data_IF_143815037845
#
_entry.id   IF_143815037845
#
_cell.length_a   1.000
_cell.length_b   1.000
_cell.length_c   1.000
_cell.angle_alpha   90.00
_cell.angle_beta   90.00
_cell.angle_gamma   90.00
#
_symmetry.space_group_name_H-M   'P 1'
#
loop_
_entity.id
_entity.type
_entity.pdbx_description
1 polymer ?
#
# COMPACT_ATOMS: atom_id res chain seq x y z
N UNK A 1 -54.54 -32.11 28.23
CA UNK A 1 -53.63 -31.41 28.60
C UNK A 1 -54.25 -30.38 27.36
N UNK A 2 -54.93 -28.87 27.94
CA UNK A 2 -55.26 -28.06 27.42
C UNK A 2 -54.13 -27.13 26.71
N UNK A 3 -53.97 -26.86 25.61
CA UNK A 3 -52.92 -25.93 24.74
C UNK A 3 -53.49 -24.84 25.28
N UNK A 4 -53.02 -23.69 25.84
CA UNK A 4 -53.75 -22.81 26.60
C UNK A 4 -53.33 -21.70 24.96
N UNK A 5 -54.15 -20.98 24.77
CA UNK A 5 -54.17 -20.22 23.76
C UNK A 5 -53.70 -19.20 24.13
N UNK A 6 -52.78 -18.46 22.92
CA UNK A 6 -52.12 -17.40 23.57
C UNK A 6 -52.91 -15.94 23.30
N UNK A 7 -52.67 -14.70 24.13
CA UNK A 7 -53.32 -13.93 24.10
C UNK A 7 -53.28 -12.96 23.09
N UNK A 8 -53.92 -12.31 22.22
CA UNK A 8 -53.41 -10.94 20.96
C UNK A 8 -52.09 -10.59 21.98
N UNK A 9 -52.21 -10.01 22.94
CA UNK A 9 -51.20 -9.04 23.41
C UNK A 9 -49.62 -9.73 23.57
N UNK A 10 -50.05 -10.92 23.75
CA UNK A 10 -49.19 -11.91 23.80
C UNK A 10 -48.14 -12.51 22.34
N UNK A 11 -49.61 -12.50 21.37
CA UNK A 11 -49.13 -12.50 19.84
C UNK A 11 -48.68 -11.51 19.44
N UNK A 12 -48.70 -10.42 19.88
CA UNK A 12 -48.36 -9.23 19.26
C UNK A 12 -46.83 -8.81 19.60
N UNK A 13 -46.35 -9.06 21.01
CA UNK A 13 -45.36 -8.90 21.66
C UNK A 13 -44.49 -10.33 20.86
N UNK A 14 -44.76 -11.50 20.95
CA UNK A 14 -43.79 -12.34 20.14
C UNK A 14 -43.55 -11.77 18.95
N UNK A 15 -44.35 -11.62 18.14
CA UNK A 15 -44.24 -10.61 16.71
C UNK A 15 -43.82 -9.55 17.11
N UNK A 16 -43.39 -8.70 17.23
CA UNK A 16 -42.67 -7.68 17.99
C UNK A 16 -41.19 -7.69 18.24
N UNK A 17 -41.18 -8.89 19.27
CA UNK A 17 -39.59 -9.56 19.56
C UNK A 17 -38.83 -10.62 18.15
N UNK A 18 -40.00 -11.13 17.46
CA UNK A 18 -39.13 -12.10 16.70
C UNK A 18 -38.83 -10.82 15.59
N UNK A 19 -39.04 -9.83 14.86
CA UNK A 19 -39.33 -8.61 14.19
C UNK A 19 -38.06 -7.75 14.56
N UNK A 20 -37.81 -7.68 16.13
CA UNK A 20 -36.68 -6.99 16.40
C UNK A 20 -35.47 -7.87 16.15
N UNK A 21 -35.69 -9.24 16.77
CA UNK A 21 -34.29 -10.35 16.41
C UNK A 21 -33.85 -10.72 14.84
N UNK A 22 -34.66 -10.58 13.86
CA UNK A 22 -35.02 -10.59 12.77
C UNK A 22 -33.97 -9.33 12.25
N UNK A 23 -34.53 -8.01 12.45
CA UNK A 23 -33.42 -7.12 12.14
C UNK A 23 -32.15 -6.81 12.79
N UNK A 24 -31.70 -7.06 14.07
CA UNK A 24 -30.56 -7.51 14.65
C UNK A 24 -29.76 -8.31 14.02
N UNK A 25 -30.40 -9.37 13.98
CA UNK A 25 -29.69 -10.58 12.99
C UNK A 25 -29.52 -9.82 11.47
N UNK A 26 -30.21 -9.51 10.74
CA UNK A 26 -29.96 -8.97 9.28
C UNK A 26 -29.02 -7.92 9.32
N UNK A 27 -29.06 -7.12 10.07
CA UNK A 27 -28.10 -5.97 10.71
C UNK A 27 -26.72 -6.11 10.83
N UNK A 28 -26.32 -7.16 11.81
CA UNK A 28 -25.46 -7.78 11.99
C UNK A 28 -24.72 -8.70 10.79
N UNK A 29 -25.22 -9.54 10.33
CA UNK A 29 -25.03 -10.19 8.91
C UNK A 29 -24.87 -9.14 7.83
N UNK A 30 -25.18 -7.99 7.30
CA UNK A 30 -25.33 -7.55 6.61
C UNK A 30 -24.19 -6.47 7.22
N UNK A 31 -23.77 -5.94 8.55
CA UNK A 31 -22.95 -4.59 8.94
C UNK A 31 -22.17 -4.39 7.63
N UNK A 32 -21.16 -4.81 7.27
CA UNK A 32 -20.17 -4.98 6.37
C UNK A 32 -20.60 -4.48 4.89
N UNK A 33 -22.14 -4.46 4.53
CA UNK A 33 -22.37 -4.16 3.04
C UNK A 33 -23.06 -2.56 3.59
N UNK A 34 -23.12 -2.82 4.35
CA UNK A 34 -23.97 -1.52 5.27
C UNK A 34 -23.03 -0.48 5.32
N UNK A 35 -21.87 -1.02 5.64
CA UNK A 35 -20.65 0.41 6.05
C UNK A 35 -20.27 0.75 5.00
N UNK A 36 -20.03 -0.40 3.69
CA UNK A 36 -19.40 -0.34 2.80
C UNK A 36 -20.35 0.63 1.58
N UNK A 37 -21.76 0.57 1.57
CA UNK A 37 -22.31 1.31 1.06
C UNK A 37 -22.65 2.75 1.49
N UNK A 38 -22.22 2.93 3.02
CA UNK A 38 -22.13 3.94 3.44
C UNK A 38 -20.42 4.70 2.84
N UNK A 39 -20.04 4.10 2.02
CA UNK A 39 -18.75 5.12 1.48
C UNK A 39 -18.69 5.34 0.19
N UNK A 40 -19.63 5.16 -0.52
CA UNK A 40 -20.14 4.84 -2.03
C UNK A 40 -20.36 6.84 -2.49
N UNK A 41 -19.64 7.25 -3.08
CA UNK A 41 -19.88 8.73 -4.03
C UNK A 41 -21.33 8.80 -4.20
N UNK A 42 -21.90 8.23 -4.63
CA UNK A 42 -23.70 7.96 -5.30
C UNK A 42 -23.59 8.66 -6.46
N UNK A 43 -22.32 9.19 -6.79
CA UNK A 43 -22.58 10.32 -8.21
C UNK A 43 -21.39 9.00 -9.08
N UNK A 44 -21.66 9.27 -10.72
CA UNK A 44 -21.02 8.77 -11.56
C UNK A 44 -19.54 9.33 -12.12
N UNK A 45 -18.46 8.67 -12.29
CA UNK A 45 -17.37 9.62 -11.95
C UNK A 45 -17.05 10.21 -13.06
N UNK A 46 -17.82 10.44 -13.81
CA UNK A 46 -17.74 10.82 -15.61
C UNK A 46 -18.26 12.03 -15.15
N UNK A 47 -19.25 12.49 -14.31
CA UNK A 47 -20.16 13.48 -14.35
C UNK A 47 -19.14 14.15 -12.71
N UNK A 48 -18.66 13.65 -11.93
CA UNK A 48 -18.00 14.03 -10.36
C UNK A 48 -16.68 15.04 -10.97
N UNK A 49 -16.75 16.20 -10.11
CA UNK A 49 -15.52 17.34 -10.17
C UNK A 49 -15.05 16.87 -9.00
N UNK A 50 -13.46 16.14 -9.03
CA UNK A 50 -12.42 15.81 -8.20
C UNK A 50 -12.22 17.43 -7.39
N UNK A 51 -11.77 17.13 -6.22
CA UNK A 51 -11.28 18.47 -5.53
C UNK A 51 -10.28 19.08 -6.11
N UNK A 52 -9.74 20.20 -6.01
CA UNK A 52 -8.71 20.72 -6.67
C UNK A 52 -7.27 20.06 -6.48
N UNK A 53 -6.41 20.69 -8.12
CA UNK A 53 -5.09 20.00 -8.34
C UNK A 53 -4.15 20.41 -7.27
N UNK A 54 -3.57 19.65 -5.94
CA UNK A 54 -2.45 20.40 -5.55
C UNK A 54 -1.45 20.70 -6.16
N UNK A 55 -0.89 21.91 -5.94
CA UNK A 55 0.10 22.51 -6.23
C UNK A 55 1.87 21.72 -5.48
N UNK A 56 2.30 21.29 -6.28
CA UNK A 56 3.35 20.73 -6.06
C UNK A 56 4.73 21.35 -5.33
N UNK A 57 4.63 22.85 -6.03
CA UNK A 57 5.77 23.62 -5.50
C UNK A 57 5.29 24.03 -3.92
N UNK A 58 4.33 24.27 -3.93
CA UNK A 58 3.97 24.55 -2.05
C UNK A 58 4.43 23.56 -1.65
N UNK A 59 4.83 24.05 -0.25
CA UNK A 59 4.91 22.55 1.02
C UNK A 59 3.80 22.51 1.72
N UNK A 60 2.55 22.65 1.35
CA UNK A 60 0.92 22.15 1.61
C UNK A 60 0.84 20.99 1.07
N UNK A 61 1.23 20.83 -0.17
CA UNK A 61 1.00 19.28 -1.08
C UNK A 61 2.29 18.18 -0.40
N UNK A 62 2.86 18.30 0.71
CA UNK A 62 3.88 17.11 0.80
C UNK A 62 3.64 16.79 1.91
N UNK A 63 2.97 15.47 2.49
CA UNK A 63 2.93 15.35 3.98
C UNK A 63 4.76 15.15 4.46
N UNK A 64 5.84 15.20 3.43
CA UNK A 64 7.29 14.86 3.96
C UNK A 64 7.62 15.51 3.02
N UNK A 65 8.63 16.54 3.09
CA UNK A 65 9.38 17.39 1.87
C UNK A 65 10.96 17.30 2.48
N UNK A 66 11.58 16.31 1.72
CA UNK A 66 12.97 15.95 1.74
C UNK A 66 12.91 15.89 3.46
N UNK A 67 12.21 15.53 4.26
CA UNK A 67 12.39 14.57 5.42
C UNK A 67 13.81 13.73 5.76
N UNK A 68 14.56 14.32 6.56
CA UNK A 68 15.87 13.74 6.74
C UNK A 68 16.08 13.04 8.32
N UNK A 69 16.48 11.85 8.87
CA UNK A 69 16.14 11.69 10.02
C UNK A 69 17.89 11.43 10.56
N UNK A 70 18.26 11.43 11.58
CA UNK A 70 19.82 11.20 11.92
C UNK A 70 20.67 10.10 10.77
N UNK A 71 21.75 10.63 11.13
CA UNK A 71 22.62 9.47 9.85
C UNK A 71 21.79 9.31 8.48
N UNK A 72 20.96 9.95 7.57
CA UNK A 72 20.56 10.02 6.90
C UNK A 72 21.41 9.92 5.80
N UNK A 73 21.11 8.80 4.76
CA UNK A 73 22.63 8.93 3.96
C UNK A 73 22.08 9.82 2.22
N UNK A 74 22.79 9.40 1.00
CA UNK A 74 22.75 10.52 0.14
C UNK A 74 21.71 10.86 -0.52
N UNK A 75 20.54 9.53 -0.33
CA UNK A 75 19.58 9.13 -1.38
C UNK A 75 18.67 10.30 -1.39
N UNK A 76 17.68 10.56 -2.68
CA UNK A 76 16.99 11.11 -2.69
C UNK A 76 15.48 10.29 -2.54
N UNK A 77 14.66 10.03 -1.68
CA UNK A 77 13.41 8.82 -1.96
C UNK A 77 12.34 9.34 -1.72
N UNK A 78 11.67 8.83 -3.07
CA UNK A 78 10.08 9.44 -3.27
C UNK A 78 9.71 8.46 -3.24
N UNK A 79 8.44 8.85 -2.00
CA UNK A 79 7.54 7.82 -1.48
C UNK A 79 6.04 8.42 -1.37
N UNK A 80 5.32 7.24 -2.46
CA UNK A 80 3.84 7.30 -2.41
C UNK A 80 2.79 6.47 -1.46
N UNK A 81 2.37 7.28 -1.02
CA UNK A 81 1.74 6.50 0.29
C UNK A 81 0.27 5.51 -0.24
N UNK A 82 -0.09 4.81 0.94
CA UNK A 82 -1.50 4.06 0.66
C UNK A 82 -3.18 4.90 0.69
N UNK A 83 -3.77 3.90 0.18
CA UNK A 83 -4.93 5.01 0.49
C UNK A 83 -5.03 4.71 2.44
N UNK A 84 -5.82 6.60 2.42
CA UNK A 84 -5.71 6.61 4.10
C UNK A 84 -7.58 7.28 4.00
N UNK A 85 -7.54 7.79 2.85
CA UNK A 85 -9.32 8.35 2.82
C UNK A 85 -10.14 7.49 2.49
N UNK A 86 -11.50 7.52 3.39
CA UNK A 86 -12.60 6.40 3.32
C UNK A 86 -13.31 6.76 2.19
N UNK A 87 -13.75 7.56 1.53
CA UNK A 87 -14.54 8.18 0.50
C UNK A 87 -16.06 8.26 0.98
N UNK A 88 -17.24 7.89 1.11
CA UNK A 88 -18.27 8.75 1.62
C UNK A 88 -18.68 9.30 0.39
N UNK A 89 -18.31 11.26 0.74
CA UNK A 89 -18.47 11.71 -0.67
C UNK A 89 -17.83 11.98 -1.68
N UNK A 90 -16.86 11.62 -1.66
CA UNK A 90 -15.67 11.60 -2.75
C UNK A 90 -15.20 10.79 -3.45
N UNK A 91 -15.19 10.42 -4.68
CA UNK A 91 -14.01 9.52 -5.06
C UNK A 91 -12.91 9.57 -4.96
N UNK A 92 -12.10 10.91 -5.13
CA UNK A 92 -10.98 10.71 -4.58
C UNK A 92 -10.90 11.73 -3.72
N UNK A 93 -9.73 11.60 -2.59
CA UNK A 93 -9.95 12.54 -1.53
C UNK A 93 -9.14 13.78 -1.73
N UNK A 94 -9.80 14.87 -1.38
CA UNK A 94 -9.09 16.21 -1.11
C UNK A 94 -7.94 16.11 -0.65
N UNK A 95 -6.49 16.92 -0.98
CA UNK A 95 -5.22 17.13 0.08
C UNK A 95 -5.72 17.88 1.78
N UNK A 96 -5.01 17.37 2.60
CA UNK A 96 -5.23 17.85 4.01
C UNK A 96 -6.77 17.79 4.52
N UNK A 97 -7.69 16.82 4.08
CA UNK A 97 -8.30 15.95 4.90
C UNK A 97 -7.98 15.55 6.35
N UNK A 98 -8.56 15.97 7.65
CA UNK A 98 -8.19 15.74 8.89
C UNK A 98 -7.82 14.60 8.98
N UNK A 99 -8.65 13.36 8.81
CA UNK A 99 -8.71 11.88 9.25
C UNK A 99 -8.00 11.45 8.36
N UNK A 100 -7.71 11.37 6.95
CA UNK A 100 -7.03 10.65 6.36
C UNK A 100 -5.60 11.59 5.97
N UNK A 101 -5.37 12.62 6.88
CA UNK A 101 -3.86 13.09 7.22
C UNK A 101 -3.27 12.44 8.43
N UNK A 102 -4.53 12.36 9.46
CA UNK A 102 -4.24 11.35 10.42
C UNK A 102 -3.85 10.25 10.95
N UNK A 103 -4.16 9.30 10.02
CA UNK A 103 -4.13 8.24 9.30
C UNK A 103 -2.67 8.02 8.45
N UNK A 104 -2.59 8.75 7.75
CA UNK A 104 -0.82 9.13 6.79
C UNK A 104 0.11 9.68 7.86
N UNK A 105 -0.67 10.42 9.02
CA UNK A 105 0.73 10.73 9.80
C UNK A 105 1.11 9.61 10.98
N UNK A 106 0.07 9.12 11.63
CA UNK A 106 0.40 8.14 12.63
C UNK A 106 0.96 6.86 12.10
N UNK A 107 -0.18 5.98 10.92
CA UNK A 107 0.01 4.73 10.77
C UNK A 107 1.01 4.68 9.25
N UNK A 108 0.96 5.46 8.38
CA UNK A 108 1.14 4.69 7.25
C UNK A 108 2.67 5.53 7.12
N UNK A 109 2.97 6.98 7.35
CA UNK A 109 4.52 7.59 7.17
C UNK A 109 5.53 6.50 8.31
N UNK A 110 4.94 6.53 9.36
CA UNK A 110 6.24 5.59 10.17
C UNK A 110 6.42 4.12 10.25
N UNK A 111 5.30 3.61 9.70
CA UNK A 111 5.39 1.88 9.00
C UNK A 111 5.80 1.67 7.57
N UNK A 112 5.49 2.77 6.58
CA UNK A 112 6.31 1.97 4.97
C UNK A 112 7.13 3.40 4.76
N UNK A 113 6.96 4.81 4.92
CA UNK A 113 8.31 5.80 4.52
C UNK A 113 9.23 5.53 5.81
N UNK A 114 9.26 5.10 7.05
CA UNK A 114 10.28 5.41 7.98
C UNK A 114 11.01 3.95 7.71
N UNK A 115 10.97 2.63 7.13
CA UNK A 115 12.34 1.74 6.72
C UNK A 115 13.52 2.92 5.73
N UNK A 116 13.09 3.46 4.80
CA UNK A 116 14.31 4.55 4.16
C UNK A 116 14.22 5.51 4.58
N UNK A 117 13.87 5.71 5.70
CA UNK A 117 14.80 7.13 6.80
C UNK A 117 16.03 7.36 7.09
N UNK A 118 16.64 6.25 6.82
CA UNK A 118 18.27 6.31 6.71
C UNK A 118 19.12 5.91 5.46
N UNK A 119 18.37 5.74 4.64
CA UNK A 119 18.91 5.78 2.99
C UNK A 119 18.60 7.74 2.60
N UNK A 120 18.08 8.09 2.64
CA UNK A 120 18.37 9.90 2.59
C UNK A 120 16.94 10.62 3.11
N UNK A 121 16.47 11.61 2.41
CA UNK A 121 15.57 12.48 2.36
C UNK A 121 14.60 11.88 1.63
N UNK A 122 12.98 11.87 2.79
CA UNK A 122 12.18 11.66 1.91
C UNK A 122 11.07 12.52 1.94
N UNK A 123 10.96 12.49 0.23
CA UNK A 123 9.77 13.36 0.26
C UNK A 123 8.15 11.93 -0.49
N UNK A 124 6.86 13.11 0.51
CA UNK A 124 5.95 12.52 0.10
C UNK A 124 4.92 13.00 0.06
N UNK A 125 4.33 13.26 -1.54
CA UNK A 125 3.12 14.51 -1.67
C UNK A 125 1.77 13.64 -0.75
N UNK A 126 1.30 14.65 -0.92
CA UNK A 126 -0.26 14.45 -0.75
C UNK A 126 -1.05 14.60 -1.93
N UNK A 127 -1.95 13.58 -2.22
CA UNK A 127 -1.81 13.45 -3.62
C UNK A 127 -4.04 13.13 -3.54
N UNK A 128 -4.46 13.67 -4.54
CA UNK A 128 -5.93 13.45 -4.74
C UNK A 128 -5.82 11.47 -4.74
N UNK A 129 -5.77 11.03 -3.63
CA UNK A 129 -5.97 9.45 -3.78
C UNK A 129 -7.19 9.04 -4.10
N UNK A 130 -7.29 7.80 -4.69
CA UNK A 130 -8.74 7.40 -5.00
C UNK A 130 -9.00 6.58 -3.64
N UNK A 131 -10.25 6.93 -3.10
CA UNK A 131 -11.04 6.50 -1.32
C UNK A 131 -10.93 4.99 -1.44
N UNK A 132 -10.51 4.52 -0.32
CA UNK A 132 -11.30 3.62 0.23
C UNK A 132 -12.11 2.55 -0.22
N UNK A 133 -13.27 2.99 -0.58
CA UNK A 133 -14.39 2.17 -1.66
C UNK A 133 -14.10 2.02 -3.02
N UNK A 134 -13.12 2.69 -3.47
CA UNK A 134 -13.04 2.21 -4.82
C UNK A 134 -12.12 0.88 -4.78
N UNK A 135 -11.86 0.79 -3.58
CA UNK A 135 -10.59 -1.36 -3.58
C UNK A 135 -11.90 -1.99 -3.15
N UNK A 136 -12.80 -1.98 -2.31
CA UNK A 136 -13.80 -2.48 -1.97
C UNK A 136 -14.89 -2.77 -2.80
N UNK A 137 -14.80 -2.64 -4.32
CA UNK A 137 -15.33 -2.81 -5.73
C UNK A 137 -14.74 -2.73 -7.04
N UNK A 138 -15.32 -3.51 -7.87
CA UNK A 138 -15.02 -3.08 -9.37
C UNK A 138 -15.33 -2.53 -10.40
N UNK A 139 -15.96 -1.75 -9.89
CA UNK A 139 -17.11 -1.13 -10.83
C UNK A 139 -15.99 -0.03 -11.51
N UNK A 140 -16.34 0.28 -12.85
CA UNK A 140 -15.51 1.15 -13.58
C UNK A 140 -15.21 2.40 -13.19
N UNK A 141 -16.02 3.15 -12.66
CA UNK A 141 -16.05 4.50 -11.71
C UNK A 141 -15.05 4.34 -10.74
N UNK A 142 -14.96 3.10 -9.89
CA UNK A 142 -13.75 2.95 -9.08
C UNK A 142 -12.01 2.78 -10.13
N UNK A 143 -12.17 2.26 -11.10
CA UNK A 143 -11.07 1.68 -11.87
C UNK A 143 -10.81 3.38 -12.24
N UNK A 144 -11.40 4.25 -12.76
CA UNK A 144 -11.62 5.75 -13.08
C UNK A 144 -10.63 6.46 -11.80
N UNK A 145 -11.25 6.20 -11.05
CA UNK A 145 -10.77 6.96 -9.41
C UNK A 145 -9.77 6.83 -8.87
N UNK A 146 -9.14 5.82 -9.53
CA UNK A 146 -7.85 5.17 -9.01
C UNK A 146 -6.98 5.47 -9.98
N UNK A 147 -7.10 5.71 -11.46
CA UNK A 147 -6.56 5.58 -12.29
C UNK A 147 -5.94 7.28 -12.17
N UNK A 148 -7.28 8.24 -12.11
CA UNK A 148 -7.04 9.49 -11.97
C UNK A 148 -5.60 10.08 -10.79
N UNK A 149 -5.40 9.41 -9.88
CA UNK A 149 -4.65 9.63 -9.10
C UNK A 149 -3.44 9.82 -9.64
N UNK A 150 -3.09 9.00 -10.52
CA UNK A 150 -1.78 8.96 -11.83
C UNK A 150 -0.88 10.23 -12.09
N UNK A 151 -2.37 11.43 -12.49
CA UNK A 151 -2.14 13.02 -12.73
C UNK A 151 -1.08 13.63 -11.59
N UNK A 152 -1.79 13.26 -10.25
CA UNK A 152 -0.61 13.93 -9.39
C UNK A 152 0.65 13.34 -9.06
N UNK A 153 0.50 11.88 -8.89
CA UNK A 153 1.94 11.21 -9.22
C UNK A 153 2.90 11.59 -9.88
N UNK A 154 2.52 11.99 -11.09
CA UNK A 154 3.01 12.41 -12.38
C UNK A 154 3.50 13.93 -11.73
N UNK A 155 2.62 15.08 -11.91
CA UNK A 155 3.14 15.90 -11.11
C UNK A 155 3.93 16.23 -9.56
N UNK A 156 3.78 15.52 -8.76
CA UNK A 156 4.79 15.16 -7.84
C UNK A 156 5.65 14.91 -8.00
N UNK A 157 6.23 14.15 -9.10
CA UNK A 157 7.29 13.43 -9.14
C UNK A 157 8.20 14.84 -10.32
N UNK A 158 7.22 15.16 -10.67
CA UNK A 158 8.34 16.57 -11.98
C UNK A 158 8.73 17.54 -11.10
N UNK A 159 8.03 17.73 -9.69
CA UNK A 159 7.95 18.46 -8.82
C UNK A 159 9.45 18.02 -7.79
N UNK A 160 9.39 17.03 -7.46
CA UNK A 160 10.52 16.64 -6.74
C UNK A 160 11.43 16.49 -7.31
N UNK A 161 12.06 15.54 -8.70
CA UNK A 161 13.15 15.65 -9.07
C UNK A 161 13.71 16.70 -9.64
N UNK A 162 12.96 18.02 -10.22
CA UNK A 162 13.68 19.27 -10.65
C UNK A 162 14.49 19.89 -8.96
N UNK A 163 13.82 19.46 -7.98
CA UNK A 163 14.58 19.85 -6.88
C UNK A 163 15.90 18.80 -6.61
N UNK A 164 16.23 17.37 -7.29
CA UNK A 164 16.73 16.57 -6.92
C UNK A 164 17.45 15.98 -8.22
N UNK A 165 18.30 16.97 -8.93
CA UNK A 165 18.87 17.02 -10.03
C UNK A 165 19.78 15.96 -10.44
N UNK A 166 20.47 15.68 -8.74
CA UNK A 166 21.59 14.86 -8.72
C UNK A 166 21.80 13.77 -7.99
N UNK A 167 22.30 12.35 -7.94
CA UNK A 167 22.60 11.94 -6.55
C UNK A 167 21.35 10.68 -6.95
N UNK A 168 22.11 9.65 -6.14
CA UNK A 168 20.85 7.85 -6.13
C UNK A 168 19.45 8.33 -5.62
N UNK A 169 18.77 8.08 -6.51
CA UNK A 169 17.44 7.81 -5.88
C UNK A 169 16.44 6.72 -5.46
N UNK A 170 15.91 6.82 -4.81
CA UNK A 170 15.02 4.84 -4.11
C UNK A 170 13.65 5.93 -4.61
N UNK A 171 12.95 5.08 -5.17
CA UNK A 171 11.03 5.02 -5.40
C UNK A 171 10.44 3.70 -4.45
N UNK A 172 9.58 4.76 -3.71
CA UNK A 172 8.79 3.06 -3.07
C UNK A 172 7.44 3.76 -3.15
N UNK A 173 6.56 2.77 -2.83
CA UNK A 173 5.12 2.83 -2.61
C UNK A 173 4.43 1.94 -2.34
N UNK A 174 3.55 1.83 -1.47
CA UNK A 174 2.50 1.24 -0.67
C UNK A 174 0.90 0.94 -1.20
N UNK A 175 0.73 -0.57 -1.57
CA UNK A 175 -0.49 -0.43 -1.62
C UNK A 175 -1.04 0.72 -3.32
N UNK A 176 -1.93 1.82 -3.13
CA UNK A 176 -2.18 2.42 -4.20
C UNK A 176 -0.73 3.23 -4.23
N UNK A 177 -0.14 3.59 -3.53
CA UNK A 177 1.29 4.19 -4.00
C UNK A 177 2.47 3.55 -4.62
N UNK A 178 2.10 1.55 -4.52
CA UNK A 178 2.41 0.48 -5.01
C UNK A 178 2.50 0.91 -6.62
N UNK A 179 1.17 0.53 -6.94
CA UNK A 179 0.28 0.59 -7.73
C UNK A 179 0.56 1.93 -8.93
N UNK A 180 0.73 2.95 -8.34
CA UNK A 180 1.06 4.34 -8.95
C UNK A 180 2.77 4.41 -9.51
N UNK A 181 3.77 3.98 -8.44
CA UNK A 181 5.10 3.99 -8.98
C UNK A 181 4.90 2.90 -9.70
N UNK A 182 4.42 1.90 -9.78
CA UNK A 182 4.79 0.78 -10.93
C UNK A 182 4.77 1.31 -12.04
N UNK A 183 3.54 2.57 -12.41
CA UNK A 183 3.20 3.23 -13.69
C UNK A 183 4.18 4.31 -14.15
N UNK A 184 5.06 5.05 -12.66
CA UNK A 184 5.67 5.89 -12.44
C UNK A 184 7.49 5.38 -13.51
N UNK A 185 7.85 4.37 -13.00
CA UNK A 185 8.81 3.15 -13.48
C UNK A 185 8.98 3.07 -15.23
N UNK A 186 7.41 2.40 -15.43
CA UNK A 186 7.29 2.29 -16.67
C UNK A 186 7.34 3.82 -17.51
N UNK A 187 6.25 4.43 -16.86
CA UNK A 187 6.26 5.85 -18.27
C UNK A 187 7.61 6.88 -17.92
N UNK A 188 8.73 6.48 -16.69
CA UNK A 188 9.19 8.10 -16.78
C UNK A 188 10.70 7.37 -16.44
N UNK A 189 11.02 6.46 -15.51
CA UNK A 189 12.13 6.03 -15.41
C UNK A 189 12.79 4.76 -16.10
N UNK A 190 11.95 4.18 -16.88
CA UNK A 190 12.17 2.91 -17.60
C UNK A 190 12.92 3.55 -18.85
N UNK A 191 12.96 4.73 -19.89
CA UNK A 191 12.85 5.38 -20.77
C UNK A 191 13.82 6.22 -20.71
N UNK A 192 14.37 6.79 -19.47
CA UNK A 192 15.71 7.64 -19.43
C UNK A 192 16.29 7.22 -18.62
N UNK A 193 17.65 7.05 -19.78
CA UNK A 193 18.58 6.38 -19.21
C UNK A 193 19.34 7.24 -17.82
N UNK A 194 19.11 8.85 -17.92
CA UNK A 194 19.80 9.58 -16.93
C UNK A 194 19.26 9.11 -15.67
N UNK A 195 17.74 9.15 -15.47
CA UNK A 195 17.20 8.60 -14.16
C UNK A 195 17.49 7.14 -14.21
N UNK A 196 17.79 6.49 -15.02
CA UNK A 196 18.22 4.80 -14.80
C UNK A 196 19.34 4.73 -13.92
N UNK A 197 20.45 5.74 -14.67
CA UNK A 197 21.43 5.27 -14.57
C UNK A 197 21.27 6.12 -12.64
N UNK A 198 20.80 6.84 -12.41
CA UNK A 198 20.42 7.46 -10.71
C UNK A 198 19.37 6.82 -9.50
N UNK A 199 19.05 5.32 -10.52
CA UNK A 199 17.82 4.42 -9.56
C UNK A 199 18.97 3.48 -8.91
N UNK A 200 18.89 3.44 -7.53
CA UNK A 200 19.00 2.88 -6.54
C UNK A 200 18.53 1.27 -7.29
N UNK A 201 17.09 1.13 -6.26
CA UNK A 201 15.79 0.64 -6.05
C UNK A 201 14.37 1.07 -6.62
N UNK A 202 13.27 0.15 -6.81
CA UNK A 202 12.45 0.56 -6.45
C UNK A 202 11.40 -0.74 -5.53
N UNK A 203 10.44 -0.28 -4.48
CA UNK A 203 9.40 -0.71 -3.55
C UNK A 203 8.38 -0.71 -4.09
N UNK A 204 8.02 -2.11 -4.00
CA UNK A 204 6.12 -1.95 -4.35
C UNK A 204 5.56 -3.10 -3.18
N UNK A 205 4.80 -2.21 -2.45
CA UNK A 205 4.86 -3.01 -0.91
C UNK A 205 3.29 -3.20 -1.28
N UNK A 206 2.92 -4.50 -0.87
CA UNK A 206 1.12 -4.64 -0.60
C UNK A 206 0.84 -4.63 -2.03
N UNK A 207 1.25 -4.65 -3.02
CA UNK A 207 0.57 -4.39 -4.49
C UNK A 207 1.11 -5.88 -5.30
N UNK A 208 0.04 -6.24 -6.41
CA UNK A 208 0.53 -6.69 -7.04
C UNK A 208 0.63 -6.63 -8.52
N UNK A 209 1.59 -6.98 -9.10
CA UNK A 209 2.03 -6.41 -9.99
C UNK A 209 2.27 -7.43 -11.00
N UNK A 210 2.06 -7.40 -12.12
CA UNK A 210 1.91 -8.11 -13.35
C UNK A 210 3.21 -8.17 -13.89
N UNK A 211 4.02 -9.56 -13.49
CA UNK A 211 5.41 -9.95 -13.83
C UNK A 211 5.95 -9.39 -15.24
N UNK A 212 4.74 -9.97 -16.51
CA UNK A 212 5.20 -9.64 -17.79
C UNK A 212 4.88 -7.59 -18.20
N UNK A 213 4.75 -6.93 -17.63
CA UNK A 213 4.75 -6.21 -17.80
C UNK A 213 5.89 -5.01 -17.07
N UNK A 214 6.83 -5.54 -16.58
CA UNK A 214 8.13 -4.87 -15.88
C UNK A 214 9.06 -4.40 -17.44
N UNK A 215 9.40 -3.46 -17.20
CA UNK A 215 10.59 -3.15 -18.31
C UNK A 215 11.43 -3.83 -17.96
N UNK A 216 12.33 -4.36 -19.09
CA UNK A 216 13.62 -5.14 -19.51
C UNK A 216 14.68 -3.92 -18.41
N UNK A 217 14.80 -3.27 -18.77
CA UNK A 217 16.02 -2.11 -18.10
C UNK A 217 15.08 -1.81 -16.86
N UNK A 218 14.49 -1.96 -16.14
CA UNK A 218 14.50 -2.26 -14.76
C UNK A 218 13.60 -3.28 -14.47
N UNK A 219 14.26 -4.53 -14.20
CA UNK A 219 13.37 -6.06 -14.00
C UNK A 219 13.73 -6.09 -12.47
N UNK A 220 12.55 -7.14 -12.12
CA UNK A 220 12.72 -7.44 -11.10
C UNK A 220 13.79 -8.06 -10.24
N UNK A 221 14.62 -7.51 -8.89
CA UNK A 221 15.65 -7.89 -8.20
C UNK A 221 15.59 -9.11 -8.28
N UNK A 222 16.52 -9.87 -8.48
CA UNK A 222 17.30 -11.31 -8.17
C UNK A 222 18.14 -11.64 -6.95
N UNK A 223 18.54 -10.48 -6.39
CA UNK A 223 19.27 -10.32 -5.10
C UNK A 223 19.75 -9.08 -4.37
N UNK A 224 19.86 -8.93 -3.42
CA UNK A 224 20.37 -7.80 -2.15
C UNK A 224 21.36 -7.42 -3.14
N UNK A 225 22.27 -7.21 -3.48
CA UNK A 225 23.19 -6.52 -4.41
C UNK A 225 23.14 -5.86 -5.76
N UNK A 226 21.51 -6.20 -6.14
CA UNK A 226 21.44 -5.64 -7.32
C UNK A 226 21.02 -4.11 -7.21
N UNK A 227 21.25 -3.40 -7.93
CA UNK A 227 20.73 -1.88 -8.46
C UNK A 227 20.06 -1.60 -9.35
N UNK A 228 19.15 -0.70 -9.70
CA UNK A 228 18.15 -0.23 -10.66
C UNK A 228 17.11 -1.79 -10.89
N UNK A 229 16.68 -2.62 -9.81
CA UNK A 229 15.50 -3.35 -9.98
C UNK A 229 14.25 -3.04 -9.30
N UNK A 230 13.38 -4.02 -9.55
CA UNK A 230 12.37 -3.87 -8.50
C UNK A 230 12.21 -4.91 -7.32
N UNK A 231 12.50 -4.58 -6.38
CA UNK A 231 11.08 -5.14 -4.99
C UNK A 231 9.75 -4.87 -4.53
N UNK A 232 9.16 -6.02 -5.29
CA UNK A 232 7.61 -5.82 -5.07
C UNK A 232 7.03 -7.15 -4.55
N UNK A 233 5.89 -6.85 -3.50
CA UNK A 233 5.17 -8.22 -2.69
C UNK A 233 3.80 -7.99 -2.52
N UNK A 234 3.39 -8.73 -2.13
CA UNK A 234 1.62 -8.93 -2.03
C UNK A 234 1.60 -9.89 -0.81
N UNK A 235 1.55 -9.05 0.66
CA UNK A 235 1.82 -10.64 1.45
C UNK A 235 0.06 -11.27 1.76
N UNK A 236 0.38 -12.48 1.90
CA UNK A 236 -0.84 -12.88 2.56
C UNK A 236 -0.42 -14.61 2.69
N UNK A 237 -1.24 -14.46 4.53
CA UNK A 237 -0.68 -15.78 5.62
C UNK A 237 -0.38 -17.09 4.72
N UNK A 238 -0.05 -17.92 5.34
CA UNK A 238 0.33 -20.02 4.09
C UNK A 238 -0.49 -20.22 4.62
N UNK A 239 -1.54 -20.24 5.16
CA UNK A 239 -2.72 -20.86 5.68
C UNK A 239 -3.63 -20.37 5.03
N UNK A 240 -3.76 -19.36 3.97
CA UNK A 240 -4.85 -18.50 3.69
C UNK A 240 -4.98 -18.82 2.30
N UNK A 241 -5.10 -20.10 1.81
CA UNK A 241 -5.32 -19.72 -0.15
C UNK A 241 -6.37 -19.18 -0.48
N UNK A 242 -7.31 -19.34 0.59
CA UNK A 242 -8.52 -18.46 -0.05
C UNK A 242 -8.30 -17.13 -0.56
N UNK A 243 -7.35 -16.53 0.53
CA UNK A 243 -7.52 -14.73 0.96
C UNK A 243 -6.53 -14.65 -0.50
N UNK A 244 -5.58 -16.03 -0.96
CA UNK A 244 -4.32 -15.64 -2.01
C UNK A 244 -5.39 -15.24 -3.26
N UNK A 245 -6.33 -16.45 -3.24
CA UNK A 245 -6.80 -16.61 -4.49
C UNK A 245 -7.90 -15.38 -4.82
N UNK A 246 -8.61 -15.16 -4.11
CA UNK A 246 -9.49 -13.68 -3.73
C UNK A 246 -8.19 -12.43 -4.14
N UNK A 247 -7.62 -12.38 -3.82
CA UNK A 247 -6.53 -11.39 -4.09
C UNK A 247 -5.71 -11.03 -5.47
N UNK A 248 -5.53 -12.33 -5.91
CA UNK A 248 -5.03 -12.46 -7.42
C UNK A 248 -6.61 -12.09 -8.60
N UNK A 249 -7.46 -12.54 -7.98
CA UNK A 249 -8.48 -12.30 -9.08
C UNK A 249 -9.45 -10.96 -9.15
N UNK A 250 -9.06 -10.21 -8.07
CA UNK A 250 -9.78 -8.98 -8.45
C UNK A 250 -8.51 -7.87 -8.43
N UNK A 251 -7.13 -8.09 -8.60
CA UNK A 251 -5.86 -7.39 -8.68
C UNK A 251 -5.70 -6.71 -10.08
N UNK A 252 -5.80 -5.77 -9.69
CA UNK A 252 -5.62 -4.92 -10.80
C UNK A 252 -4.08 -4.21 -11.14
N UNK A 253 -3.99 -4.29 -12.79
CA UNK A 253 -2.82 -3.93 -13.10
C UNK A 253 -2.61 -2.96 -14.35
N UNK A 254 -1.13 -2.25 -14.61
CA UNK A 254 -1.46 -1.00 -15.47
C UNK A 254 -1.32 -1.82 -17.04
N UNK A 255 -2.49 -1.68 -18.35
CA UNK A 255 -1.92 -2.05 -18.62
C UNK A 255 -1.20 -0.99 -19.83
N UNK A 256 -0.80 -1.13 -21.38
CA UNK A 256 -0.08 -0.28 -22.21
C UNK A 256 -0.34 1.29 -22.46
N UNK A 257 -2.07 1.70 -21.88
CA UNK A 257 -2.69 2.44 -22.58
C UNK A 257 -2.61 3.43 -21.16
N UNK A 258 -2.00 2.89 -19.93
CA UNK A 258 -2.11 3.59 -18.78
C UNK A 258 -3.96 3.39 -18.06
N UNK A 259 -4.60 2.07 -18.58
CA UNK A 259 -5.87 2.11 -17.85
C UNK A 259 -5.63 0.52 -16.82
N UNK A 260 -6.48 0.94 -16.07
CA UNK A 260 -6.18 -0.23 -14.76
C UNK A 260 -7.32 -1.36 -15.32
N UNK A 261 -6.64 -2.45 -15.73
CA UNK A 261 -7.05 -3.71 -16.16
C UNK A 261 -6.77 -5.39 -15.01
N UNK A 262 -7.94 -6.04 -15.27
CA UNK A 262 -7.34 -6.91 -14.02
C UNK A 262 -6.29 -7.60 -14.79
N UNK A 263 -5.47 -8.31 -13.58
CA UNK A 263 -4.39 -9.40 -13.57
C UNK A 263 -4.89 -10.62 -14.88
N UNK A 264 -5.97 -11.22 -14.98
CA UNK A 264 -6.55 -12.03 -15.51
C UNK A 264 -6.10 -13.64 -15.98
N UNK A 265 -5.03 -13.62 -14.99
CA UNK A 265 -4.32 -15.35 -14.84
C UNK A 265 -2.99 -14.65 -15.06
N UNK A 266 -2.27 -13.38 -15.51
CA UNK A 266 -1.25 -13.29 -15.68
C UNK A 266 -0.38 -13.89 -14.49
N UNK A 267 0.79 -14.11 -14.79
CA UNK A 267 1.58 -14.44 -13.44
C UNK A 267 2.39 -12.93 -12.53
N UNK A 268 1.65 -13.00 -11.08
CA UNK A 268 1.92 -11.90 -10.81
C UNK A 268 3.61 -11.95 -10.12
N UNK A 269 4.44 -10.86 -10.04
CA UNK A 269 5.69 -10.94 -9.26
C UNK A 269 5.52 -10.94 -7.79
N UNK A 270 6.58 -11.87 -7.16
CA UNK A 270 7.08 -11.65 -5.79
C UNK A 270 8.47 -11.32 -6.02
N UNK A 271 9.27 -10.55 -5.36
CA UNK A 271 10.44 -10.52 -5.24
C UNK A 271 10.09 -10.61 -3.29
N UNK A 272 11.03 -11.64 -2.67
CA UNK A 272 10.66 -11.71 -1.14
C UNK A 272 11.62 -10.46 -0.72
N UNK A 273 10.67 -9.95 0.27
CA UNK A 273 11.71 -8.43 0.80
C UNK A 273 12.91 -9.38 1.95
N UNK A 274 12.66 -10.26 2.21
CA UNK A 274 14.14 -11.07 3.08
C UNK A 274 14.81 -11.64 2.49
N UNK A 275 15.38 -11.79 0.97
CA UNK A 275 16.11 -12.01 0.00
C UNK A 275 16.39 -11.08 -0.92
N UNK A 276 15.47 -10.15 -1.24
CA UNK A 276 15.86 -9.53 -2.51
C UNK A 276 15.56 -9.85 -3.53
N UNK A 277 15.20 -11.14 -3.66
CA UNK A 277 14.95 -12.12 -4.86
C UNK A 277 14.03 -12.61 -5.18
N UNK A 278 13.55 -13.25 -6.59
CA UNK A 278 12.53 -14.02 -6.94
C UNK A 278 12.53 -15.29 -6.20
N UNK A 279 13.59 -15.93 -5.53
CA UNK A 279 13.17 -17.19 -5.12
C UNK A 279 12.27 -17.78 -4.01
N UNK A 280 11.71 -19.07 -4.80
CA UNK A 280 10.55 -19.48 -3.97
C UNK A 280 11.04 -20.68 -3.36
N UNK A 281 12.95 -21.01 -2.71
CA UNK A 281 12.70 -21.47 -1.47
C UNK A 281 11.90 -21.12 -0.17
N UNK A 282 11.56 -21.68 1.29
CA UNK A 282 11.37 -21.06 1.63
C UNK A 282 12.12 -20.25 2.54
N UNK A 283 12.03 -19.16 3.47
CA UNK A 283 12.91 -18.60 3.94
C UNK A 283 12.83 -19.03 5.65
N UNK A 284 14.07 -19.15 6.20
CA UNK A 284 13.28 -19.71 7.61
C UNK A 284 13.32 -18.15 8.37
N UNK A 285 12.59 -18.06 9.53
CA UNK A 285 12.44 -16.93 10.03
C UNK A 285 13.39 -16.11 10.92
N UNK A 286 14.81 -17.26 10.81
CA UNK A 286 16.07 -16.78 11.58
C UNK A 286 16.73 -15.52 10.56
N UNK A 287 16.63 -15.75 9.61
CA UNK A 287 16.63 -14.57 8.22
C UNK A 287 16.03 -13.38 8.09
N UNK A 288 14.84 -13.48 9.00
CA UNK A 288 13.93 -12.06 8.79
C UNK A 288 14.60 -11.09 10.17
N UNK A 289 14.54 -9.79 9.40
CA UNK A 289 15.32 -8.75 9.89
C UNK A 289 14.60 -7.87 10.77
N UNK A 290 13.56 -8.13 11.08
CA UNK A 290 12.25 -7.29 11.55
C UNK A 290 11.12 -6.55 11.15
N UNK A 291 9.78 -7.09 11.80
CA UNK A 291 9.18 -6.56 11.98
C UNK A 291 9.06 -5.55 13.02
N UNK A 292 7.78 -4.51 12.96
CA UNK A 292 7.52 -3.38 14.00
C UNK A 292 6.57 -2.72 13.81
N UNK A 293 6.01 -2.62 14.74
CA UNK A 293 4.45 -1.43 14.81
C UNK A 293 5.02 0.04 15.61
N UNK A 294 5.59 0.62 14.23
CA UNK A 294 5.72 2.52 14.22
C UNK A 294 4.54 2.80 14.71
N UNK A 295 3.30 2.94 14.58
CA UNK A 295 2.18 3.20 14.61
C UNK A 295 2.42 4.38 16.29
N UNK A 296 2.08 5.71 15.57
CA UNK A 296 2.18 6.97 16.70
C UNK A 296 3.77 7.39 17.12
N UNK A 297 4.73 6.47 16.44
CA UNK A 297 6.00 7.24 16.39
C UNK A 297 6.02 8.56 15.72
N UNK A 298 6.45 9.28 16.25
CA UNK A 298 7.39 10.48 15.69
C UNK A 298 8.05 10.42 14.18
N UNK A 299 8.20 11.02 13.26
CA UNK A 299 9.13 11.08 12.06
C UNK A 299 10.20 10.80 12.55
N UNK A 300 11.22 10.19 12.28
CA UNK A 300 12.63 10.39 12.48
C UNK A 300 13.05 9.15 13.53
N UNK A 301 11.95 9.01 14.14
CA UNK A 301 12.56 7.87 15.44
C UNK A 301 12.62 6.65 15.03
N UNK A 302 13.69 5.95 15.31
CA UNK A 302 13.90 4.35 14.51
C UNK A 302 13.23 3.68 15.28
N UNK A 303 12.05 2.69 15.11
CA UNK A 303 11.43 1.62 16.61
C UNK A 303 12.35 0.44 16.49
N UNK A 304 12.09 0.06 17.88
CA UNK A 304 12.49 -1.43 17.88
C UNK A 304 12.13 -2.76 16.85
N UNK A 305 12.80 -3.00 16.44
CA UNK A 305 12.71 -4.13 15.40
C UNK A 305 12.80 -5.78 16.54
N UNK A 306 11.77 -6.35 16.14
CA UNK A 306 11.41 -7.71 16.57
C UNK A 306 12.01 -8.83 15.23
N UNK A 307 12.98 -9.33 15.53
CA UNK A 307 13.79 -10.04 14.20
C UNK A 307 13.11 -11.07 14.22
N UNK A 308 12.93 -12.34 13.45
CA UNK A 308 12.71 -13.98 13.55
C UNK A 308 11.14 -13.70 13.79
N UNK A 309 10.23 -12.79 13.75
CA UNK A 309 8.77 -13.04 13.80
C UNK A 309 8.34 -14.03 12.51
N UNK A 310 8.72 -14.27 11.23
CA UNK A 310 8.43 -14.58 10.38
C UNK A 310 9.14 -15.42 9.41
N UNK A 311 8.57 -16.47 8.92
CA UNK A 311 9.30 -17.59 7.73
C UNK A 311 8.43 -16.87 6.76
N UNK A 312 9.10 -16.78 5.45
CA UNK A 312 8.88 -16.40 4.07
C UNK A 312 8.41 -17.33 3.18
N UNK A 313 7.89 -16.92 2.22
CA UNK A 313 8.15 -17.69 1.13
C UNK A 313 7.45 -17.06 -0.62
N UNK A 314 7.89 -16.56 -1.76
CA UNK A 314 6.96 -16.83 -2.72
C UNK A 314 6.44 -17.87 -3.36
N UNK A 315 5.26 -17.62 -3.18
CA UNK A 315 4.11 -19.01 -4.16
C UNK A 315 3.02 -18.81 -4.82
N UNK A 316 3.20 -18.78 -5.86
CA UNK A 316 2.19 -18.39 -6.97
C UNK A 316 2.17 -16.44 -6.91
N UNK A 317 3.04 -15.81 -7.23
CA UNK A 317 2.92 -15.21 -7.48
C UNK A 317 2.60 -13.66 -6.20
N UNK A 318 2.59 -14.34 -4.89
CA UNK A 318 2.36 -14.23 -3.61
C UNK A 318 3.08 -14.26 -2.47
N UNK A 319 3.33 -13.36 -1.42
CA UNK A 319 4.47 -13.39 -0.91
C UNK A 319 3.82 -14.36 0.55
N UNK A 320 4.12 -15.36 0.62
CA UNK A 320 3.42 -16.53 1.81
C UNK A 320 4.23 -15.64 3.21
N UNK A 321 3.44 -15.82 4.78
CA UNK A 321 4.48 -15.71 5.96
C UNK A 321 3.30 -16.63 6.44
N UNK A 322 4.30 -16.57 7.69
CA UNK A 322 3.80 -17.27 8.63
C UNK A 322 2.91 -16.04 9.74
N UNK A 323 1.90 -16.77 10.27
CA UNK A 323 1.36 -15.41 11.21
C UNK A 323 2.14 -15.18 12.09
N UNK A 324 1.98 -13.55 12.58
CA UNK A 324 3.04 -13.22 13.69
C UNK A 324 2.58 -13.62 14.83
N UNK A 325 2.97 -14.32 16.27
CA UNK A 325 2.61 -14.49 17.19
C UNK A 325 2.19 -13.40 18.04
N UNK A 326 2.62 -12.36 18.22
CA UNK A 326 2.90 -11.16 19.02
C UNK A 326 1.66 -9.71 18.59
N UNK A 327 1.25 -9.77 20.11
CA UNK A 327 -0.29 -8.73 20.26
C UNK A 327 0.17 -7.47 19.30
N UNK A 328 1.30 -6.72 19.26
CA UNK A 328 1.87 -5.84 18.40
C UNK A 328 1.51 -6.04 16.87
N UNK A 329 1.45 -6.90 16.36
CA UNK A 329 1.03 -7.46 14.62
C UNK A 329 -0.70 -7.58 14.81
N UNK A 330 -1.41 -7.35 15.67
CA UNK A 330 -3.22 -7.65 15.12
C UNK A 330 -3.60 -6.23 14.62
N UNK A 331 -4.25 -6.92 13.73
CA UNK A 331 -5.29 -5.50 13.06
C UNK A 331 -6.17 -5.24 14.25
N UNK A 332 -6.12 -3.79 14.89
CA UNK A 332 -6.77 -3.26 15.69
C UNK A 332 -8.04 -2.09 14.50
N UNK A 333 -9.20 -1.69 15.32
CA UNK A 333 -9.82 -0.11 14.95
C UNK A 333 -10.76 -0.67 14.14
N UNK A 334 -11.64 0.70 13.79
CA UNK A 334 -12.81 0.52 12.72
C UNK A 334 -12.73 -0.73 11.74
N UNK A 335 -13.55 -1.05 11.13
CA UNK A 335 -14.14 -2.04 9.91
C UNK A 335 -13.31 -1.36 9.04
N UNK A 336 -12.85 0.38 8.60
CA UNK A 336 -12.98 0.97 7.63
C UNK A 336 -11.13 0.84 7.64
N UNK A 337 -10.83 1.11 8.71
CA UNK A 337 -9.17 0.84 9.36
C UNK A 337 -8.60 -0.51 9.13
N UNK A 338 -9.46 -1.52 9.87
CA UNK A 338 -8.59 -3.25 9.16
C UNK A 338 -8.96 -3.46 7.61
N UNK A 339 -9.04 -2.29 6.63
CA UNK A 339 -9.28 -2.31 5.21
C UNK A 339 -8.27 -1.66 4.83
N UNK A 340 -7.10 -0.94 5.45
CA UNK A 340 -6.66 0.07 5.00
C UNK A 340 -4.92 -0.60 5.16
N UNK A 341 -4.48 -0.09 4.96
CA UNK A 341 -2.55 -0.62 5.03
C UNK A 341 -2.61 -1.10 6.66
N UNK A 342 -2.21 -2.00 7.18
CA UNK A 342 -1.82 -2.37 8.26
C UNK A 342 -0.92 -1.71 9.70
N UNK A 343 -1.56 -1.35 10.25
CA UNK A 343 -0.64 -0.37 11.47
C UNK A 343 0.29 -1.14 11.89
N UNK A 344 1.25 -2.03 11.22
CA UNK A 344 2.54 -2.49 11.48
C UNK A 344 3.17 -3.11 10.35
N UNK A 345 4.25 -3.02 10.29
CA UNK A 345 5.15 -3.67 9.25
C UNK A 345 5.88 -4.63 9.43
N UNK A 346 5.63 -5.90 8.81
CA UNK A 346 6.04 -7.21 8.93
C UNK A 346 7.83 -7.13 8.57
N UNK A 347 7.91 -6.37 7.58
CA UNK A 347 9.18 -6.48 6.74
C UNK A 347 10.35 -4.71 7.09
N UNK A 348 9.87 -3.95 7.91
CA UNK A 348 10.40 -2.78 8.20
C UNK A 348 12.25 -3.23 8.63
N UNK A 349 12.51 -3.91 9.47
CA UNK A 349 14.23 -4.19 9.40
C UNK A 349 14.51 -5.05 7.83
N UNK A 350 13.87 -5.38 7.16
CA UNK A 350 14.60 -6.24 6.00
C UNK A 350 14.69 -5.15 4.74
N UNK A 351 13.99 -4.12 5.14
CA UNK A 351 13.62 -2.98 3.92
C UNK A 351 14.71 -2.50 3.97
N UNK A 352 14.90 -2.03 5.41
CA UNK A 352 15.80 -1.00 5.98
C UNK A 352 17.13 -1.40 5.53
N UNK A 353 17.32 -2.69 5.73
CA UNK A 353 18.84 -3.33 5.53
C UNK A 353 19.16 -3.68 3.79
N UNK A 354 18.03 -3.93 3.23
CA UNK A 354 18.12 -4.13 2.00
C UNK A 354 18.39 -2.99 0.45
N UNK A 355 17.81 -1.82 1.02
CA UNK A 355 18.15 -0.29 0.32
C UNK A 355 19.20 0.32 1.22
N UNK A 356 19.81 -0.27 2.65
CA UNK A 356 21.18 0.23 2.78
C UNK A 356 22.54 -0.72 1.60
N UNK A 357 21.72 -2.03 1.71
CA UNK A 357 22.66 -2.55 0.97
C UNK A 357 23.21 -2.32 -0.61
N UNK A 358 21.61 -2.13 -1.25
CA UNK A 358 21.53 -1.45 -2.76
C UNK A 358 22.38 -0.12 -3.06
N UNK A 359 22.26 0.91 -1.90
CA UNK A 359 22.66 2.24 -1.50
C UNK A 359 24.04 2.10 -1.65
N UNK A 360 24.66 1.34 -1.16
CA UNK A 360 26.01 0.98 -0.82
C UNK A 360 26.41 0.49 -2.15
N UNK A 361 26.02 -0.69 -2.68
CA UNK A 361 26.84 -1.07 -4.16
C UNK A 361 26.62 0.13 -5.07
N UNK A 362 25.60 0.89 -5.27
CA UNK A 362 25.21 2.00 -6.16
C UNK A 362 26.69 3.00 -6.00
N UNK A 363 26.77 3.13 -4.73
CA UNK A 363 27.79 4.15 -4.53
C UNK A 363 29.11 3.85 -4.76
N UNK A 364 29.41 2.38 -4.75
CA UNK A 364 30.64 1.91 -4.94
C UNK A 364 30.87 1.79 -6.53
N UNK A 365 29.67 1.65 -7.41
CA UNK A 365 29.73 2.09 -9.41
C UNK A 365 29.99 3.87 -9.76
N UNK A 366 29.33 4.77 -8.70
CA UNK A 366 29.60 5.88 -9.00
C UNK A 366 30.49 6.69 -8.14
N UNK A 367 31.58 6.37 -7.90
CA UNK A 367 32.69 7.27 -6.71
C UNK A 367 32.55 9.27 -7.17
N UNK A 368 32.62 9.44 -6.07
CA UNK A 368 32.32 10.80 -6.07
C UNK A 368 33.21 11.64 -6.84
#
# INVERSE_FOLDING_TARGET
>A
MSGGRMSLRQWAGWTGLAVVLLLVTAAAVWRGDILKAGLDPQVPFQTYTPPPAPDYGAPAAWALRDARGPDSGPAAVFFVHSTTYDGGREWNGPIGDPDADAWLKRVVLPNYAGPFARAGGISAPRYRQSSLYTRLTLRDDAREARAFAWRDIAAAFDAWIARHPDGPIVLAGVEQGGELIERLVRERIAVDPALRARLVAVYLMDVVVAADGLSPEVPACAGRNQVGCIVAWSPVSEDNDGAGRRRLRRALVWDARGRLVDLAGRAALCVNPVTGSTDTAPVEARLHQGATNATGLEWGVRPALMAREIATQCRGGLLRHTEPKTESFRETGSWADRRKSRPYNLFYGDIEADVQARLAVWQARHPA
#
